data_IF_349564186802
#
_entry.id   IF_349564186802
#
_cell.length_a   1.000
_cell.length_b   1.000
_cell.length_c   1.000
_cell.angle_alpha   90.00
_cell.angle_beta   90.00
_cell.angle_gamma   90.00
#
_symmetry.space_group_name_H-M   'P 1'
#
loop_
_entity.id
_entity.type
_entity.pdbx_description
1 polymer ?
#
# COMPACT_ATOMS: atom_id res chain seq x y z
N UNK A 1 -98.11 -4.73 -4.60
CA UNK A 1 -97.24 -6.01 -4.76
C UNK A 1 -95.81 -5.26 -5.45
N UNK A 2 -94.65 -5.49 -5.11
CA UNK A 2 -93.67 -5.68 -5.84
C UNK A 2 -92.42 -4.68 -6.65
N UNK A 3 -92.99 -3.01 -6.15
CA UNK A 3 -91.96 -1.87 -6.69
C UNK A 3 -91.70 -1.23 -5.71
N UNK A 4 -91.82 -1.43 -4.22
CA UNK A 4 -91.19 -0.57 -3.28
C UNK A 4 -90.34 -1.36 -2.26
N UNK A 5 -89.77 -2.69 -2.58
CA UNK A 5 -88.95 -3.57 -1.57
C UNK A 5 -87.11 -3.35 -2.28
N UNK A 6 -87.23 -2.38 -3.36
CA UNK A 6 -85.96 -3.09 -4.27
C UNK A 6 -85.03 -1.94 -4.59
N UNK A 7 -85.03 -0.32 -3.81
CA UNK A 7 -84.39 0.64 -3.66
C UNK A 7 -83.86 0.88 -2.29
N UNK A 8 -83.66 -0.02 -1.15
CA UNK A 8 -83.05 -0.12 0.04
C UNK A 8 -81.79 -1.32 -0.10
N UNK A 9 -81.82 -2.02 -1.27
CA UNK A 9 -80.72 -2.57 -1.41
C UNK A 9 -79.36 -2.27 -2.11
N UNK A 10 -79.60 -1.18 -2.98
CA UNK A 10 -78.49 -0.29 -3.61
C UNK A 10 -77.62 0.56 -2.48
N UNK A 11 -77.87 0.79 -1.62
CA UNK A 11 -77.54 2.24 -1.10
C UNK A 11 -76.38 1.77 0.45
N UNK A 12 -76.11 0.83 0.46
CA UNK A 12 -75.15 -0.07 1.57
C UNK A 12 -74.09 -0.97 0.79
N UNK A 13 -73.39 -0.58 0.27
CA UNK A 13 -72.13 -0.71 -0.65
C UNK A 13 -71.30 -0.18 -0.94
N UNK A 14 -71.44 1.12 -1.15
CA UNK A 14 -70.21 2.00 -0.97
C UNK A 14 -69.67 2.16 0.61
N UNK A 15 -68.91 1.19 0.91
CA UNK A 15 -68.12 1.20 2.27
C UNK A 15 -66.97 1.57 1.32
N UNK A 16 -66.84 2.70 0.75
CA UNK A 16 -64.98 2.76 0.69
C UNK A 16 -64.35 2.86 1.87
N UNK A 17 -63.47 1.34 1.00
CA UNK A 17 -62.03 0.95 2.27
C UNK A 17 -61.59 2.19 1.77
N UNK A 18 -61.54 3.08 2.72
CA UNK A 18 -60.71 4.35 2.90
C UNK A 18 -58.87 3.12 2.99
N UNK A 19 -58.57 3.13 1.54
CA UNK A 19 -57.08 2.33 1.51
C UNK A 19 -56.60 3.74 2.91
N UNK A 20 -56.16 2.83 3.87
CA UNK A 20 -55.25 3.19 4.56
C UNK A 20 -53.80 4.03 4.50
N UNK A 21 -53.53 5.24 4.42
CA UNK A 21 -52.74 5.88 3.85
C UNK A 21 -51.36 5.31 4.33
N UNK A 22 -50.51 4.57 3.64
CA UNK A 22 -49.35 3.58 4.13
C UNK A 22 -48.28 4.84 4.97
N UNK A 23 -48.07 4.60 6.09
CA UNK A 23 -47.12 5.31 7.05
C UNK A 23 -45.72 4.72 6.71
N UNK A 24 -44.88 5.46 6.01
CA UNK A 24 -43.21 5.09 5.97
C UNK A 24 -42.44 6.43 6.90
N UNK A 25 -41.87 5.61 8.15
CA UNK A 25 -41.26 6.29 9.11
C UNK A 25 -39.52 6.35 8.34
N UNK A 26 -39.19 7.88 8.10
CA UNK A 26 -37.69 8.15 7.95
C UNK A 26 -36.79 7.56 9.00
N UNK A 27 -35.97 7.36 9.26
CA UNK A 27 -34.78 7.64 10.02
C UNK A 27 -33.82 8.76 9.87
N UNK A 28 -33.50 9.14 10.84
CA UNK A 28 -32.65 10.72 10.53
C UNK A 28 -31.39 10.68 9.85
N UNK A 29 -30.72 9.24 10.19
CA UNK A 29 -29.38 8.76 9.97
C UNK A 29 -29.17 7.39 9.04
N UNK A 30 -28.44 6.87 8.29
CA UNK A 30 -28.07 5.83 7.64
C UNK A 30 -26.56 5.59 7.06
N UNK A 31 -26.15 4.47 7.66
CA UNK A 31 -24.82 3.74 7.16
C UNK A 31 -24.73 3.11 6.00
N UNK A 32 -24.71 3.01 4.67
CA UNK A 32 -24.73 2.51 3.75
C UNK A 32 -23.37 2.51 2.70
N UNK A 33 -23.53 0.97 1.91
CA UNK A 33 -22.29 1.23 1.16
C UNK A 33 -22.66 2.09 -0.09
N UNK A 34 -21.66 2.77 -0.65
CA UNK A 34 -21.91 3.17 -1.95
C UNK A 34 -22.45 2.12 -3.23
N UNK A 35 -23.31 3.15 -3.69
CA UNK A 35 -24.81 2.77 -4.97
C UNK A 35 -26.12 2.87 -4.46
N UNK A 36 -26.87 2.33 -5.38
CA UNK A 36 -28.22 2.61 -4.98
C UNK A 36 -28.97 2.48 -3.43
N UNK A 37 -29.26 3.17 -3.14
CA UNK A 37 -30.02 3.54 -1.71
C UNK A 37 -31.69 3.07 -2.05
N UNK A 38 -31.63 2.21 -1.27
CA UNK A 38 -33.10 1.85 -1.30
C UNK A 38 -34.16 2.33 0.11
N UNK A 39 -35.33 2.45 -0.28
CA UNK A 39 -36.17 3.15 0.91
C UNK A 39 -36.15 2.07 2.13
N UNK A 40 -35.80 1.11 1.92
CA UNK A 40 -35.62 0.12 3.21
C UNK A 40 -34.54 0.40 3.94
N UNK A 41 -33.30 1.34 3.45
CA UNK A 41 -32.60 1.21 4.51
C UNK A 41 -32.50 2.08 4.78
N UNK A 42 -32.97 3.31 4.30
CA UNK A 42 -33.39 4.86 4.95
C UNK A 42 -35.02 5.23 6.13
N UNK A 43 -35.56 3.85 5.79
CA UNK A 43 -37.13 4.01 6.54
C UNK A 43 -37.73 2.82 6.63
N UNK A 44 -38.28 2.88 8.05
CA UNK A 44 -39.11 1.74 8.66
C UNK A 44 -40.50 1.69 7.92
N UNK A 45 -40.65 0.69 7.27
CA UNK A 45 -41.88 0.75 6.40
C UNK A 45 -42.74 -0.68 7.07
N UNK A 46 -43.83 -0.21 6.80
CA UNK A 46 -45.38 -1.39 7.50
C UNK A 46 -45.32 -2.64 7.05
N UNK A 47 -45.12 -3.82 7.60
CA UNK A 47 -45.41 -5.08 7.04
C UNK A 47 -45.92 -5.21 6.19
N UNK A 48 -46.90 -4.98 5.34
CA UNK A 48 -47.84 -5.27 4.55
C UNK A 48 -47.54 -4.66 2.90
N UNK A 49 -46.68 -4.09 3.12
CA UNK A 49 -46.16 -3.32 1.35
C UNK A 49 -44.68 -3.13 1.79
N UNK A 50 -43.60 -3.82 2.74
CA UNK A 50 -42.12 -3.45 2.71
C UNK A 50 -41.80 -4.60 1.75
N UNK A 51 -41.89 -5.60 0.84
CA UNK A 51 -41.63 -6.00 -0.48
C UNK A 51 -41.97 -5.35 -1.29
N UNK A 52 -42.96 -3.89 -1.56
CA UNK A 52 -42.99 -3.43 -3.01
C UNK A 52 -42.26 -1.89 -2.46
N UNK A 53 -42.32 -1.00 -1.75
CA UNK A 53 -41.63 0.01 -1.25
C UNK A 53 -40.45 -0.08 -0.68
N UNK A 54 -40.09 -1.26 -0.16
CA UNK A 54 -38.66 -0.75 0.44
C UNK A 54 -37.53 -1.27 -0.71
N UNK A 55 -37.41 -1.63 -1.78
CA UNK A 55 -37.03 -1.93 -3.24
C UNK A 55 -37.32 -0.38 -3.95
N UNK A 56 -37.74 0.03 -3.74
CA UNK A 56 -37.58 1.22 -4.34
C UNK A 56 -36.11 2.09 -4.06
N UNK A 57 -35.82 2.52 -5.28
CA UNK A 57 -34.31 3.36 -5.02
C UNK A 57 -34.84 4.95 -5.12
N UNK A 58 -34.38 5.30 -3.98
CA UNK A 58 -34.56 6.78 -3.39
C UNK A 58 -33.37 7.66 -3.95
N UNK A 59 -31.73 7.31 -3.90
CA UNK A 59 -30.71 7.84 -4.60
C UNK A 59 -29.85 6.79 -4.99
N UNK A 60 -28.92 7.41 -5.51
CA UNK A 60 -27.58 6.89 -5.84
C UNK A 60 -26.22 7.16 -4.56
N UNK A 61 -26.00 6.60 -3.69
CA UNK A 61 -25.10 7.55 -2.93
C UNK A 61 -23.20 7.15 -3.68
N UNK A 62 -22.62 8.23 -4.19
CA UNK A 62 -21.36 8.44 -4.82
C UNK A 62 -20.34 7.76 -3.83
N UNK A 63 -19.30 7.09 -4.68
CA UNK A 63 -18.24 6.81 -4.46
C UNK A 63 -17.68 7.69 -3.70
N UNK A 64 -16.71 7.63 -2.32
CA UNK A 64 -16.24 7.84 -1.69
C UNK A 64 -16.36 8.72 -0.15
N UNK A 65 -15.69 9.93 0.43
CA UNK A 65 -16.04 9.72 1.76
C UNK A 65 -17.09 10.50 1.85
N UNK A 66 -17.98 11.20 1.04
CA UNK A 66 -19.11 12.33 1.07
C UNK A 66 -20.28 11.75 1.81
N UNK A 67 -20.55 12.43 2.39
CA UNK A 67 -22.70 12.43 3.30
C UNK A 67 -23.09 12.82 2.05
N UNK A 68 -24.10 11.85 1.70
CA UNK A 68 -25.91 12.46 0.81
C UNK A 68 -26.51 13.12 2.08
N UNK A 69 -27.49 13.71 1.69
CA UNK A 69 -28.62 14.67 2.39
C UNK A 69 -29.91 14.67 1.42
N UNK A 70 -30.85 13.80 2.08
CA UNK A 70 -31.80 13.66 1.32
C UNK A 70 -33.14 14.47 2.08
N UNK A 71 -33.97 15.27 1.88
CA UNK A 71 -34.81 15.88 1.96
C UNK A 71 -36.06 15.08 1.66
N UNK A 72 -37.13 15.24 2.54
CA UNK A 72 -38.37 14.36 2.79
C UNK A 72 -39.10 14.28 1.40
N UNK A 73 -39.45 15.53 0.74
CA UNK A 73 -39.59 16.22 -0.12
C UNK A 73 -38.88 14.93 -1.65
N UNK A 74 -37.67 15.07 -1.83
CA UNK A 74 -37.10 14.64 -2.54
C UNK A 74 -37.54 12.95 -2.71
N UNK A 75 -37.63 12.59 -0.72
CA UNK A 75 -38.17 11.32 -1.04
C UNK A 75 -39.49 10.40 -1.19
N UNK A 76 -40.27 11.49 -1.06
CA UNK A 76 -41.79 11.58 -1.65
C UNK A 76 -42.25 11.60 -2.72
N UNK A 77 -40.84 12.27 -3.67
CA UNK A 77 -40.82 12.44 -5.27
C UNK A 77 -40.42 10.98 -5.38
N UNK A 78 -39.52 10.38 -5.13
CA UNK A 78 -38.99 8.98 -5.36
C UNK A 78 -40.42 8.25 -6.07
N UNK A 79 -40.92 7.55 -4.11
CA UNK A 79 -42.00 7.30 -4.04
C UNK A 79 -42.91 7.24 -5.18
N UNK A 80 -43.32 7.91 -4.86
CA UNK A 80 -44.81 8.78 -5.88
C UNK A 80 -44.62 8.53 -7.55
N UNK A 81 -42.77 8.16 -8.04
CA UNK A 81 -42.58 8.09 -9.24
C UNK A 81 -43.19 6.18 -9.67
N UNK A 82 -42.56 5.40 -8.66
CA UNK A 82 -42.51 4.14 -8.79
C UNK A 82 -43.59 3.38 -7.99
N UNK A 83 -44.26 3.70 -6.99
CA UNK A 83 -45.65 3.55 -6.71
C UNK A 83 -47.33 4.03 -6.68
N UNK A 84 -47.90 3.76 -6.96
CA UNK A 84 -49.12 4.38 -7.33
C UNK A 84 -49.76 5.01 -5.84
N UNK A 85 -49.75 3.93 -5.20
CA UNK A 85 -50.58 3.87 -3.98
C UNK A 85 -50.06 5.52 -3.14
N UNK A 86 -51.21 5.71 -2.18
CA UNK A 86 -50.77 6.84 -1.15
C UNK A 86 -49.88 6.65 -0.21
N UNK A 87 -49.09 7.44 0.17
CA UNK A 87 -48.07 7.18 1.28
C UNK A 87 -47.67 8.49 1.80
N UNK A 88 -47.77 8.44 3.47
CA UNK A 88 -47.91 9.37 4.52
C UNK A 88 -46.48 8.89 5.21
N UNK A 89 -45.43 10.11 4.43
CA UNK A 89 -44.21 9.91 5.64
C UNK A 89 -43.91 11.02 7.27
N UNK A 90 -43.69 9.75 7.90
CA UNK A 90 -43.24 10.38 9.54
C UNK A 90 -41.92 10.14 9.44
N UNK A 91 -41.64 10.29 10.81
CA UNK A 91 -40.25 10.70 11.22
C UNK A 91 -39.31 11.76 10.78
N UNK A 92 -38.06 11.51 10.51
CA UNK A 92 -36.89 12.86 10.13
C UNK A 92 -37.60 13.65 9.27
N UNK A 93 -36.94 15.06 9.03
CA UNK A 93 -37.44 16.05 8.07
C UNK A 93 -36.43 15.97 6.77
N UNK A 94 -35.48 15.57 7.02
CA UNK A 94 -34.21 15.24 6.33
C UNK A 94 -33.32 13.68 7.16
N UNK A 95 -32.99 13.05 5.43
CA UNK A 95 -32.55 11.55 6.16
C UNK A 95 -30.47 11.68 5.64
N UNK A 96 -29.28 12.00 6.72
CA UNK A 96 -28.18 11.69 6.38
C UNK A 96 -27.89 10.55 5.85
N UNK A 97 -27.58 10.49 4.98
CA UNK A 97 -26.34 9.08 4.74
C UNK A 97 -24.98 9.38 4.66
N UNK A 98 -24.72 8.20 5.68
CA UNK A 98 -23.09 8.62 5.53
C UNK A 98 -22.19 7.13 4.87
N UNK A 99 -21.27 6.94 4.46
CA UNK A 99 -20.67 5.67 3.44
C UNK A 99 -20.12 4.94 4.52
N UNK A 100 -20.18 3.73 4.06
CA UNK A 100 -20.38 3.23 4.93
C UNK A 100 -18.01 2.65 5.17
N UNK A 101 -17.83 3.09 6.72
CA UNK A 101 -16.37 2.96 6.09
C UNK A 101 -15.95 1.46 7.11
N UNK A 102 -14.62 0.86 6.66
CA UNK A 102 -13.84 0.10 7.11
C UNK A 102 -12.86 0.79 7.23
N UNK A 103 -11.97 0.43 8.48
CA UNK A 103 -11.02 0.79 8.94
C UNK A 103 -9.62 -0.25 8.63
N UNK A 104 -8.90 0.02 8.55
CA UNK A 104 -7.45 -0.79 7.95
C UNK A 104 -6.65 -0.38 9.35
N UNK A 105 -6.24 -1.32 10.16
CA UNK A 105 -5.19 -0.88 11.43
C UNK A 105 -3.66 -0.84 10.62
N UNK A 106 -3.27 -0.67 11.20
CA UNK A 106 -1.61 -0.86 11.08
C UNK A 106 -0.52 -2.15 10.54
N UNK A 107 -1.59 -3.15 11.38
CA UNK A 107 -0.40 -4.67 10.70
C UNK A 107 -1.27 -4.75 9.62
N UNK A 108 -2.49 -4.61 9.36
CA UNK A 108 -3.16 -4.96 7.63
C UNK A 108 -2.15 -4.03 6.88
N UNK A 109 -1.87 -2.64 6.92
CA UNK A 109 -1.26 -1.60 6.09
C UNK A 109 -0.05 -2.25 6.03
N UNK A 110 0.69 -2.25 7.26
CA UNK A 110 2.19 -3.14 6.94
C UNK A 110 2.23 -4.50 6.26
N UNK A 111 1.33 -5.43 6.26
CA UNK A 111 1.42 -6.47 5.59
C UNK A 111 1.02 -6.29 3.81
N UNK A 112 0.16 -5.17 3.56
CA UNK A 112 -0.35 -4.82 2.41
C UNK A 112 1.05 -3.61 1.75
N UNK A 113 2.06 -3.39 2.26
CA UNK A 113 3.74 -2.95 2.24
C UNK A 113 4.45 -3.55 2.00
N UNK A 114 4.64 -4.97 2.62
CA UNK A 114 5.78 -6.17 2.44
C UNK A 114 5.02 -6.58 1.59
N UNK A 115 4.10 -7.28 1.08
CA UNK A 115 3.18 -7.84 0.10
C UNK A 115 3.53 -7.19 -1.32
N UNK A 116 3.45 -6.00 -1.41
CA UNK A 116 3.63 -5.12 -2.81
C UNK A 116 4.74 -5.13 -2.83
N UNK A 117 5.87 -5.00 -2.06
CA UNK A 117 7.31 -4.80 -2.42
C UNK A 117 8.10 -6.20 -2.55
N UNK A 118 7.47 -7.04 -2.07
CA UNK A 118 7.53 -8.37 -2.83
C UNK A 118 7.16 -8.76 -3.70
N UNK A 119 5.84 -8.60 -4.17
CA UNK A 119 4.87 -8.25 -5.68
C UNK A 119 6.58 -7.71 -6.75
N UNK A 120 6.23 -6.53 -6.38
CA UNK A 120 7.25 -5.67 -7.62
C UNK A 120 8.36 -5.55 -7.56
N UNK A 121 9.39 -5.99 -6.71
CA UNK A 121 10.63 -6.38 -6.61
C UNK A 121 11.42 -7.44 -6.96
N UNK A 122 12.96 -6.74 -8.35
CA UNK A 122 13.14 -8.22 -8.62
C UNK A 122 14.43 -8.64 -7.82
N UNK A 123 14.53 -8.25 -7.09
CA UNK A 123 15.47 -9.24 -5.74
C UNK A 123 14.89 -10.79 -5.10
N UNK A 124 13.81 -10.76 -5.27
CA UNK A 124 12.83 -12.01 -4.88
C UNK A 124 13.33 -13.15 -5.26
N UNK A 125 13.94 -12.88 -6.79
CA UNK A 125 14.67 -14.47 -7.48
C UNK A 125 15.85 -14.48 -7.55
N UNK A 126 16.45 -13.06 -6.72
CA UNK A 126 18.17 -12.98 -6.98
C UNK A 126 19.03 -12.99 -5.40
N UNK A 127 17.93 -12.96 -4.42
CA UNK A 127 18.40 -12.60 -2.83
C UNK A 127 17.40 -13.25 -2.10
N UNK A 128 17.93 -12.61 -0.60
CA UNK A 128 16.79 -12.93 0.29
C UNK A 128 16.51 -11.19 0.41
N UNK A 129 15.05 -10.30 0.97
CA UNK A 129 14.96 -9.48 1.27
C UNK A 129 14.54 -9.02 2.63
N UNK A 130 15.22 -8.51 3.41
CA UNK A 130 14.67 -8.60 5.08
C UNK A 130 13.96 -6.56 4.73
N UNK A 131 13.17 -6.56 5.19
CA UNK A 131 11.95 -5.06 5.48
C UNK A 131 11.75 -4.98 6.75
N UNK A 132 12.02 -3.26 6.74
CA UNK A 132 12.19 -2.91 8.40
C UNK A 132 11.93 -1.79 8.50
N UNK A 133 11.59 -0.77 9.41
CA UNK A 133 11.32 0.42 10.05
C UNK A 133 10.05 0.88 8.48
N UNK A 134 9.19 0.63 8.75
CA UNK A 134 7.97 0.44 8.09
C UNK A 134 6.70 1.27 8.85
N UNK A 135 7.04 2.09 8.09
CA UNK A 135 6.45 3.94 8.67
C UNK A 135 4.92 3.65 7.72
N UNK A 136 3.60 3.31 8.51
CA UNK A 136 2.32 3.24 7.94
C UNK A 136 1.42 4.35 8.90
N UNK A 137 -0.30 4.61 8.76
CA UNK A 137 -0.68 5.47 9.86
C UNK A 137 -1.31 4.57 10.87
N UNK A 138 -1.64 4.92 12.22
CA UNK A 138 -2.54 3.87 12.62
C UNK A 138 -3.69 3.22 12.58
N UNK A 139 -4.37 4.33 12.17
CA UNK A 139 -6.03 3.41 11.34
C UNK A 139 -5.94 4.67 9.55
N UNK A 140 -6.42 3.68 9.36
CA UNK A 140 -7.16 4.72 7.70
C UNK A 140 -8.64 3.89 7.44
N UNK A 141 -9.24 4.93 7.18
CA UNK A 141 -10.59 4.86 7.26
C UNK A 141 -11.06 4.69 5.53
N UNK A 142 -11.29 3.62 5.03
CA UNK A 142 -11.85 3.74 3.60
C UNK A 142 -13.38 3.10 3.41
N UNK A 143 -14.23 3.64 1.99
CA UNK A 143 -15.10 3.12 2.02
C UNK A 143 -14.74 1.97 1.51
N UNK A 144 -15.94 0.99 1.94
CA UNK A 144 -15.83 -0.87 2.16
C UNK A 144 -15.77 -1.03 0.63
N UNK A 145 -16.18 -0.38 -0.65
CA UNK A 145 -16.25 -0.41 -1.79
C UNK A 145 -15.55 -0.31 -2.55
N UNK A 146 -14.44 0.72 -2.07
CA UNK A 146 -13.06 1.57 -2.55
C UNK A 146 -12.10 -0.15 -1.98
N UNK A 147 -11.88 -0.59 -1.17
CA UNK A 147 -11.39 -1.92 -1.18
C UNK A 147 -10.48 -2.66 -2.18
N UNK A 148 -12.04 -3.09 -3.05
CA UNK A 148 -11.53 -3.81 -4.79
C UNK A 148 -10.91 -3.45 -5.30
N UNK A 149 -10.92 -1.56 -4.89
CA UNK A 149 -10.34 -0.72 -6.17
C UNK A 149 -8.65 -0.25 -6.10
N UNK A 150 -7.98 -1.14 -4.66
CA UNK A 150 -7.19 -0.94 -4.37
C UNK A 150 -5.62 -0.72 -5.71
N UNK A 151 -5.40 0.37 -5.61
CA UNK A 151 -3.77 0.47 -6.88
C UNK A 151 -2.79 0.69 -5.81
N UNK A 152 -1.50 0.45 -6.18
CA UNK A 152 -0.60 0.13 -5.45
C UNK A 152 0.74 1.08 -6.61
N UNK A 153 1.40 2.38 -6.22
CA UNK A 153 2.23 2.79 -6.96
C UNK A 153 3.63 2.99 -6.50
N UNK A 154 4.57 2.70 -7.25
CA UNK A 154 6.16 3.15 -6.27
C UNK A 154 6.47 4.24 -7.19
N UNK A 155 7.64 4.50 -6.79
CA UNK A 155 8.28 5.70 -7.43
C UNK A 155 8.89 5.14 -9.15
N UNK A 156 8.96 6.02 -10.05
CA UNK A 156 9.67 5.65 -11.51
C UNK A 156 10.95 5.23 -11.02
N UNK A 157 11.15 3.90 -11.76
CA UNK A 157 12.52 3.65 -12.04
C UNK A 157 13.28 3.16 -10.23
N UNK A 158 12.01 2.49 -9.37
CA UNK A 158 12.56 2.57 -8.16
C UNK A 158 13.49 0.92 -7.80
N UNK A 159 14.48 0.97 -7.26
CA UNK A 159 15.38 -0.42 -7.31
C UNK A 159 15.29 -1.49 -6.38
N UNK A 160 14.35 -0.50 -5.45
CA UNK A 160 14.08 -1.65 -3.70
C UNK A 160 15.06 -1.95 -2.92
N UNK A 161 16.02 -1.31 -2.88
CA UNK A 161 16.98 -1.43 -2.34
C UNK A 161 17.70 0.42 -1.51
N UNK A 162 17.35 -0.30 0.14
CA UNK A 162 17.16 1.18 1.26
C UNK A 162 15.98 1.28 1.08
N UNK A 163 15.44 3.13 1.12
CA UNK A 163 14.29 3.54 1.59
C UNK A 163 13.43 3.15 0.49
N UNK A 164 12.14 2.77 0.25
CA UNK A 164 11.45 2.59 -0.08
C UNK A 164 9.71 3.29 0.17
N UNK A 165 9.11 3.59 -0.92
CA UNK A 165 7.63 4.33 -1.10
C UNK A 165 6.69 4.12 -1.71
N UNK A 166 5.54 3.52 -0.93
CA UNK A 166 4.34 3.21 -2.09
C UNK A 166 3.40 4.26 -1.64
N UNK A 167 2.68 4.67 -3.05
CA UNK A 167 1.53 5.08 -2.55
C UNK A 167 0.20 4.08 -2.79
N UNK A 168 -0.96 3.91 -1.79
CA UNK A 168 -1.65 2.71 -2.01
C UNK A 168 -2.86 4.07 -2.34
N UNK A 169 -3.28 3.80 -3.54
CA UNK A 169 -4.89 4.43 -3.55
C UNK A 169 -6.19 3.49 -3.55
N UNK A 170 -7.11 4.13 -2.97
CA UNK A 170 -8.53 3.13 -2.15
C UNK A 170 -9.36 4.08 -3.48
N UNK A 171 -9.69 3.13 -4.83
CA UNK A 171 -10.23 3.75 -6.14
C UNK A 171 -10.27 5.78 -6.08
N UNK A 172 -11.04 6.27 -6.14
CA UNK A 172 -10.76 7.67 -6.04
C UNK A 172 -10.75 8.52 -5.28
N UNK A 173 -11.44 7.74 -3.87
CA UNK A 173 -11.25 8.77 -2.65
C UNK A 173 -10.26 9.26 -1.60
N UNK A 174 -9.33 7.83 -1.53
CA UNK A 174 -8.29 8.21 -0.82
C UNK A 174 -6.95 7.65 -1.23
N UNK A 175 -5.60 8.28 -0.92
CA UNK A 175 -4.56 8.26 -0.94
C UNK A 175 -3.80 8.06 0.47
N UNK A 176 -3.16 7.26 0.69
CA UNK A 176 -1.98 7.20 1.59
C UNK A 176 -0.79 6.77 1.31
N UNK A 177 0.59 7.15 1.87
CA UNK A 177 1.94 7.30 1.60
C UNK A 177 2.15 6.11 2.44
N UNK A 178 2.54 4.98 2.53
CA UNK A 178 3.33 3.99 3.34
C UNK A 178 5.47 4.19 2.76
N UNK A 179 5.86 4.05 3.51
CA UNK A 179 7.57 4.08 3.19
C UNK A 179 7.92 2.76 4.19
N UNK A 180 9.32 2.50 4.54
CA UNK A 180 9.92 1.51 5.08
C UNK A 180 11.18 1.35 4.36
N UNK A 181 12.62 0.36 4.94
CA UNK A 181 13.51 0.04 4.60
C UNK A 181 13.77 -1.14 3.68
N UNK A 182 14.41 -1.31 2.72
CA UNK A 182 14.43 -2.52 2.25
C UNK A 182 15.99 -2.93 2.17
N UNK A 183 16.27 -4.14 2.72
CA UNK A 183 17.82 -4.53 2.90
C UNK A 183 17.32 -5.74 1.89
N UNK A 184 18.80 -5.77 0.50
CA UNK A 184 18.75 -6.91 -0.02
C UNK A 184 19.78 -7.49 0.67
N UNK A 185 20.29 -9.08 0.43
CA UNK A 185 21.37 -9.72 0.73
C UNK A 185 20.81 -10.58 -0.60
N UNK A 186 22.18 -10.37 -1.86
CA UNK A 186 22.16 -10.95 -3.02
C UNK A 186 23.57 -11.69 -3.55
N UNK A 187 23.73 -12.73 -4.27
CA UNK A 187 25.35 -12.97 -4.06
C UNK A 187 25.66 -12.45 -5.43
N UNK A 188 26.73 -11.26 -5.65
CA UNK A 188 27.25 -10.14 -6.50
C UNK A 188 28.75 -10.41 -6.55
N UNK A 189 29.33 -10.60 -8.23
CA UNK A 189 30.97 -10.04 -8.66
C UNK A 189 31.48 -9.38 -7.77
N UNK A 190 32.29 -10.07 -7.35
CA UNK A 190 33.50 -9.02 -6.79
C UNK A 190 34.98 -9.78 -7.46
N UNK A 191 35.92 -8.76 -7.06
CA UNK A 191 37.09 -8.94 -7.59
C UNK A 191 37.83 -9.90 -6.97
N UNK A 192 39.01 -10.55 -7.62
CA UNK A 192 39.77 -11.17 -6.30
C UNK A 192 41.34 -10.72 -7.40
N UNK A 193 41.52 -9.30 -6.93
CA UNK A 193 42.18 -8.31 -6.70
C UNK A 193 42.92 -8.31 -8.26
N UNK A 194 42.38 -7.87 -9.14
CA UNK A 194 42.52 -6.51 -10.46
C UNK A 194 43.37 -5.88 -10.61
N UNK A 195 44.26 -5.80 -11.20
CA UNK A 195 45.60 -4.82 -11.48
C UNK A 195 44.86 -3.51 -12.27
N UNK A 196 45.16 -2.07 -12.28
CA UNK A 196 44.28 -1.38 -13.18
C UNK A 196 44.94 -1.56 -14.32
N UNK A 197 43.85 -1.28 -14.81
CA UNK A 197 43.50 -1.73 -16.68
C UNK A 197 43.65 -2.48 -16.71
N UNK A 198 43.87 -4.03 -16.06
CA UNK A 198 42.94 -5.48 -16.21
C UNK A 198 42.02 -5.74 -16.55
N UNK A 199 41.61 -6.63 -17.51
CA UNK A 199 40.84 -6.96 -18.28
C UNK A 199 39.65 -8.39 -17.17
N UNK A 200 38.76 -7.49 -16.90
CA UNK A 200 38.21 -8.51 -16.02
C UNK A 200 37.69 -10.04 -16.76
N UNK A 201 37.81 -11.22 -16.38
CA UNK A 201 37.95 -12.05 -16.76
C UNK A 201 37.04 -13.07 -15.76
N UNK A 202 36.53 -14.51 -16.08
CA UNK A 202 35.57 -15.32 -15.00
C UNK A 202 36.11 -15.76 -13.92
N UNK A 203 37.88 -15.92 -14.38
CA UNK A 203 38.62 -16.19 -13.26
C UNK A 203 39.26 -15.03 -12.22
N UNK A 204 38.93 -13.75 -12.67
CA UNK A 204 39.16 -12.63 -12.08
C UNK A 204 38.19 -12.54 -10.86
N UNK A 205 36.62 -12.83 -10.99
CA UNK A 205 35.70 -12.88 -10.14
C UNK A 205 35.61 -13.48 -9.27
N UNK A 206 34.81 -13.55 -8.12
CA UNK A 206 34.15 -14.55 -6.97
C UNK A 206 32.78 -13.84 -6.87
N UNK A 207 31.66 -14.74 -6.33
CA UNK A 207 30.78 -14.71 -5.87
C UNK A 207 30.39 -14.71 -4.52
N UNK A 208 29.85 -13.44 -3.93
CA UNK A 208 29.78 -13.01 -2.52
C UNK A 208 28.54 -12.70 -2.34
N UNK A 209 27.76 -13.24 -1.11
CA UNK A 209 26.65 -12.84 -0.62
C UNK A 209 26.88 -11.29 -0.16
N UNK A 210 26.37 -10.37 -0.52
CA UNK A 210 26.84 -9.17 0.10
C UNK A 210 25.22 -8.25 0.48
N UNK A 211 25.07 -7.42 1.68
CA UNK A 211 24.16 -6.84 1.81
C UNK A 211 24.30 -5.19 0.77
N UNK A 212 23.10 -4.83 0.03
CA UNK A 212 23.15 -4.11 -1.27
C UNK A 212 22.92 -2.75 -0.82
N UNK A 213 22.05 -2.45 0.02
CA UNK A 213 21.70 -1.09 0.75
C UNK A 213 22.84 -0.56 1.35
N UNK A 214 24.10 -0.73 1.53
CA UNK A 214 25.18 -0.53 1.83
C UNK A 214 25.99 0.02 0.65
N UNK A 215 25.69 -0.41 -0.55
CA UNK A 215 26.39 -0.20 -1.58
C UNK A 215 25.70 1.13 -2.92
N UNK A 216 26.14 2.05 -3.29
CA UNK A 216 25.72 2.69 -4.53
C UNK A 216 25.25 1.81 -5.61
N UNK A 217 25.39 2.19 -7.09
CA UNK A 217 25.37 1.39 -8.43
C UNK A 217 26.38 0.29 -8.12
N UNK A 218 25.81 -1.34 -8.76
CA UNK A 218 26.69 -2.06 -8.31
C UNK A 218 26.39 -3.07 -9.62
N UNK A 219 27.44 -3.49 -10.54
CA UNK A 219 27.16 -4.82 -11.11
C UNK A 219 26.66 -6.11 -10.14
N UNK A 220 26.07 -6.80 -10.60
CA UNK A 220 25.24 -7.62 -9.51
C UNK A 220 25.03 -9.09 -10.55
N UNK A 221 25.42 -8.96 -11.65
CA UNK A 221 25.91 -10.13 -12.43
C UNK A 221 26.81 -10.32 -13.25
N UNK A 222 27.77 -11.41 -13.23
CA UNK A 222 29.02 -11.59 -13.50
C UNK A 222 29.49 -11.89 -14.91
N UNK A 223 28.40 -11.72 -16.07
CA UNK A 223 28.01 -11.83 -17.06
C UNK A 223 28.12 -10.09 -17.72
N UNK A 224 27.33 -9.61 -16.74
CA UNK A 224 27.94 -7.71 -16.76
C UNK A 224 29.06 -7.27 -16.73
N UNK A 225 30.17 -8.58 -15.87
CA UNK A 225 31.71 -7.84 -15.74
C UNK A 225 32.46 -7.87 -16.93
N UNK A 226 31.96 -9.01 -17.67
CA UNK A 226 33.27 -10.00 -18.52
C UNK A 226 33.61 -8.37 -19.62
N UNK A 227 34.85 -8.89 -19.78
CA UNK A 227 35.61 -7.66 -20.65
C UNK A 227 35.68 -6.64 -20.37
N UNK A 228 34.91 -5.83 -19.31
CA UNK A 228 35.37 -4.76 -18.40
C UNK A 228 36.52 -4.53 -18.04
N UNK A 229 37.20 -2.82 -17.99
CA UNK A 229 38.58 -3.23 -17.44
C UNK A 229 38.36 -2.00 -16.10
N UNK A 230 38.97 -2.86 -14.86
CA UNK A 230 39.57 -1.97 -13.79
C UNK A 230 40.37 -0.38 -13.97
N UNK A 231 39.35 0.49 -13.77
CA UNK A 231 39.86 1.56 -14.13
C UNK A 231 40.83 1.57 -13.24
N UNK A 232 41.09 1.34 -12.06
CA UNK A 232 41.88 1.91 -10.89
C UNK A 232 41.70 0.41 -10.13
N UNK A 233 43.24 0.41 -9.65
CA UNK A 233 43.59 -0.57 -8.32
C UNK A 233 42.79 -0.51 -6.89
N UNK A 234 42.74 -1.87 -6.17
CA UNK A 234 41.88 -1.55 -5.11
C UNK A 234 42.63 -1.13 -3.74
N UNK A 235 42.22 0.15 -3.60
CA UNK A 235 42.46 1.11 -2.61
C UNK A 235 41.76 0.87 -1.15
N UNK A 236 42.80 0.81 -0.23
CA UNK A 236 42.38 0.63 1.09
C UNK A 236 43.42 1.65 1.71
N UNK A 237 42.25 1.89 2.65
CA UNK A 237 43.09 2.83 3.98
C UNK A 237 44.01 2.07 4.89
N UNK A 238 44.75 2.81 5.35
CA UNK A 238 45.93 1.74 6.69
C UNK A 238 45.32 2.84 7.48
N UNK A 239 45.64 1.90 8.47
CA UNK A 239 45.00 2.77 9.78
C UNK A 239 45.83 2.12 10.99
N UNK A 240 47.25 2.91 11.90
CA UNK A 240 47.86 2.67 12.86
C UNK A 240 47.15 3.45 14.07
N UNK A 241 46.28 2.55 14.88
CA UNK A 241 46.31 2.92 16.52
C UNK A 241 47.12 2.43 17.17
N UNK A 242 47.34 2.97 18.37
CA UNK A 242 47.99 3.05 19.73
C UNK A 242 46.60 4.36 20.44
N UNK A 243 47.08 3.46 22.21
CA UNK A 243 46.02 4.47 23.22
C UNK A 243 47.04 5.92 22.81
N UNK A 244 46.21 6.64 22.23
CA UNK A 244 46.63 8.09 22.08
C UNK A 244 46.77 8.68 20.49
N UNK A 245 46.98 7.86 19.83
CA UNK A 245 47.66 8.08 18.42
C UNK A 245 46.68 7.46 17.46
N UNK A 246 46.26 7.67 16.42
CA UNK A 246 46.37 7.19 14.96
C UNK A 246 46.90 7.67 14.24
N UNK A 247 47.21 6.71 13.36
CA UNK A 247 47.77 7.22 11.92
C UNK A 247 47.08 6.89 11.15
N UNK A 248 46.54 7.16 9.59
CA UNK A 248 45.52 6.76 8.69
C UNK A 248 46.89 7.68 7.47
N UNK A 249 46.61 6.27 6.28
CA UNK A 249 47.66 6.66 4.98
C UNK A 249 46.63 5.62 3.84
N UNK A 250 46.92 6.38 2.73
CA UNK A 250 45.97 5.51 1.36
C UNK A 250 47.14 4.02 0.93
N UNK A 251 47.14 2.95 1.30
CA UNK A 251 47.50 1.89 0.41
C UNK A 251 46.49 1.15 -0.74
N UNK A 252 47.45 0.25 -1.62
CA UNK A 252 46.94 -0.41 -2.40
C UNK A 252 46.95 -1.58 -1.96
N UNK A 253 45.51 -2.43 -1.63
CA UNK A 253 46.03 -4.18 -1.09
C UNK A 253 46.42 -4.70 -2.59
N UNK A 254 47.65 -5.59 -2.31
CA UNK A 254 48.28 -6.61 -3.04
C UNK A 254 47.41 -7.67 -3.15
N UNK A 255 46.95 -8.34 -2.04
CA UNK A 255 45.86 -9.08 -2.47
C UNK A 255 44.57 -9.08 -2.03
N UNK A 256 43.58 -9.89 -1.87
CA UNK A 256 42.61 -9.85 -1.03
C UNK A 256 42.50 -10.33 0.16
N UNK A 257 41.32 -10.21 0.94
CA UNK A 257 41.54 -10.46 2.40
C UNK A 257 39.94 -10.04 2.79
N UNK A 258 39.34 -11.11 3.62
CA UNK A 258 38.31 -10.99 4.49
C UNK A 258 38.70 -10.40 5.84
N UNK A 259 37.33 -10.08 6.80
CA UNK A 259 37.55 -9.38 7.80
C UNK A 259 38.79 -10.55 8.78
N UNK A 260 39.24 -9.71 9.68
CA UNK A 260 40.14 -10.59 10.22
C UNK A 260 41.57 -11.17 9.35
N UNK A 261 41.83 -11.06 8.09
CA UNK A 261 42.97 -11.79 7.19
C UNK A 261 43.79 -10.96 7.53
N UNK A 262 45.25 -11.21 7.67
CA UNK A 262 46.46 -10.54 7.13
C UNK A 262 46.69 -10.11 6.03
N UNK A 263 46.66 -9.44 5.22
CA UNK A 263 46.97 -9.05 3.58
C UNK A 263 48.05 -7.98 3.33
N UNK A 264 49.03 -8.65 2.27
CA UNK A 264 50.21 -7.35 1.99
C UNK A 264 49.41 -6.00 1.53
N UNK A 265 49.93 -4.93 1.63
CA UNK A 265 49.33 -3.41 1.16
C UNK A 265 50.48 -2.75 1.20
N UNK A 266 50.47 -2.42 0.13
CA UNK A 266 51.37 -1.08 -0.78
C UNK A 266 50.98 0.35 0.18
N UNK A 267 51.46 0.52 0.81
CA UNK A 267 50.89 1.92 0.98
C UNK A 267 51.51 2.93 0.29
N UNK A 268 50.88 4.06 -0.31
CA UNK A 268 51.10 4.74 -1.66
C UNK A 268 51.86 5.84 -0.89
N UNK A 269 51.42 6.61 -0.20
CA UNK A 269 52.61 7.70 0.36
C UNK A 269 54.34 7.32 0.28
N UNK A 270 54.21 6.41 0.96
CA UNK A 270 56.11 6.10 1.26
C UNK A 270 56.63 4.79 -0.29
N UNK A 271 55.56 4.37 -0.83
CA UNK A 271 55.85 3.17 -1.39
C UNK A 271 56.15 1.81 -0.85
N UNK A 272 56.36 1.86 0.44
CA UNK A 272 56.60 0.43 1.12
C UNK A 272 55.28 -0.73 1.19
N UNK A 273 55.55 -1.82 1.16
CA UNK A 273 54.33 -2.89 1.86
C UNK A 273 54.81 -3.50 3.00
N UNK A 274 53.56 -3.34 3.38
CA UNK A 274 53.37 -3.82 4.81
C UNK A 274 52.39 -4.66 4.80
N UNK A 275 51.88 -5.42 6.36
CA UNK A 275 51.20 -6.13 6.56
C UNK A 275 50.32 -5.79 7.46
N UNK A 276 49.02 -5.99 6.75
CA UNK A 276 47.71 -4.80 7.58
C UNK A 276 46.46 -6.18 8.09
N UNK A 277 45.87 -6.07 8.80
CA UNK A 277 44.84 -6.95 8.91
C UNK A 277 43.60 -6.40 8.60
N UNK A 278 42.48 -6.98 7.83
CA UNK A 278 41.72 -6.11 7.20
C UNK A 278 40.28 -6.23 8.22
N UNK A 279 40.08 -5.19 9.07
CA UNK A 279 39.27 -4.64 9.82
C UNK A 279 37.74 -4.25 9.58
N UNK A 280 37.30 -3.76 8.04
CA UNK A 280 36.46 -3.51 7.57
C UNK A 280 36.74 -2.87 6.17
N UNK A 281 35.95 -2.97 5.01
CA UNK A 281 35.21 -3.13 3.80
C UNK A 281 36.67 -2.05 3.15
N UNK A 282 37.77 -1.98 2.47
CA UNK A 282 38.53 -1.18 2.35
C UNK A 282 39.17 -0.53 3.55
N UNK A 283 39.35 -1.19 4.81
CA UNK A 283 40.76 -0.41 5.67
C UNK A 283 40.77 -1.64 6.03
N UNK A 284 42.13 -1.68 6.48
CA UNK A 284 42.96 -2.49 7.35
C UNK A 284 44.14 -1.65 8.29
N UNK A 285 43.99 -2.72 9.49
CA UNK A 285 45.03 -2.37 10.57
C UNK A 285 46.26 -2.92 10.76
N UNK A 286 47.04 -1.64 10.77
CA UNK A 286 48.64 -2.01 10.94
C UNK A 286 49.04 -2.04 12.45
N UNK A 287 49.66 -3.83 12.52
CA UNK A 287 50.44 -3.89 13.98
C UNK A 287 51.63 -3.04 14.21
N UNK A 288 51.64 -1.84 14.89
CA UNK A 288 53.48 -1.33 14.97
C UNK A 288 53.53 -1.19 16.51
#
# INVERSE_FOLDING_TARGET
MRKLLLSLLTTLLLYGVAAAAEVVSLRPEACLPPGPVSLAAIAEIGRAQAASLGQITVANLPQGPGSLSLSRERILQAIQRAYPGEVSLQGASQVRIKPQLTSLGRDELTRLFVAKVMEASPWTSRGRIEISDIRVPENLNVPAGDLNRLTAEFAPHEDFVGPVSLDLKFGGSRQVRLSGRVQVYASVPVSRGLKAGQSVTEDAIELKELELSSFGALITRPEDCRGLRARTAIRVQIEAASPGLLITDSGQALRDGFARDKIPVKNLSSGRTIIGTVIAPSRVRVVF
#
